data_IF_877954895935
#
_entry.id   IF_877954895935
#
_cell.length_a   1.000
_cell.length_b   1.000
_cell.length_c   1.000
_cell.angle_alpha   90.00
_cell.angle_beta   90.00
_cell.angle_gamma   90.00
#
_symmetry.space_group_name_H-M   'P 1'
#
loop_
_entity.id
_entity.type
_entity.pdbx_description
1 polymer ?
#
# COMPACT_ATOMS: atom_id res chain seq x y z
N UNK A 1 12.93 -20.19 13.05
CA UNK A 1 13.03 -18.90 13.22
C UNK A 1 14.04 -18.03 12.24
N UNK A 2 12.94 -18.15 11.32
CA UNK A 2 13.38 -17.15 9.88
C UNK A 2 14.23 -15.53 9.85
N UNK A 3 14.12 -14.79 10.99
CA UNK A 3 14.32 -13.47 11.24
C UNK A 3 15.62 -13.04 11.04
N UNK A 4 16.49 -14.16 11.40
CA UNK A 4 18.45 -13.90 11.80
C UNK A 4 18.79 -13.30 10.78
N UNK A 5 17.94 -13.72 9.26
CA UNK A 5 19.30 -12.93 8.14
C UNK A 5 18.36 -11.79 7.95
N UNK A 6 17.44 -11.26 8.53
CA UNK A 6 16.91 -9.63 8.14
C UNK A 6 17.16 -8.75 8.70
N UNK A 7 17.26 -9.41 10.38
CA UNK A 7 18.09 -8.56 11.32
C UNK A 7 19.40 -7.97 11.21
N UNK A 8 20.11 -8.80 10.75
CA UNK A 8 21.72 -8.73 9.95
C UNK A 8 21.40 -8.03 9.13
N UNK A 9 20.46 -7.92 7.99
CA UNK A 9 20.75 -6.89 7.01
C UNK A 9 20.48 -5.74 7.04
N UNK A 10 19.51 -5.77 7.97
CA UNK A 10 18.50 -3.82 8.54
C UNK A 10 20.13 -3.67 9.36
N UNK A 11 20.71 -4.08 10.44
CA UNK A 11 21.88 -3.48 10.98
C UNK A 11 22.92 -2.74 9.88
N UNK A 12 23.21 -4.06 8.99
CA UNK A 12 23.87 -3.74 7.72
C UNK A 12 23.66 -2.24 7.27
N UNK A 13 22.26 -2.37 6.46
CA UNK A 13 21.85 -1.00 5.88
C UNK A 13 21.82 0.66 6.68
N UNK A 14 21.16 0.47 8.44
CA UNK A 14 21.44 1.30 9.00
C UNK A 14 23.26 1.88 9.44
N UNK A 15 23.97 1.01 9.35
CA UNK A 15 25.38 1.41 9.31
C UNK A 15 25.70 2.01 7.86
N UNK A 16 24.99 1.61 6.93
CA UNK A 16 25.34 2.10 5.92
C UNK A 16 24.83 3.52 5.70
N UNK A 17 23.64 3.59 5.39
CA UNK A 17 22.85 5.36 6.07
C UNK A 17 23.88 6.00 6.80
N UNK A 18 23.97 5.64 8.00
CA UNK A 18 24.84 6.55 9.07
C UNK A 18 26.00 6.77 8.61
N UNK A 19 27.05 5.93 7.97
CA UNK A 19 28.11 6.46 7.19
C UNK A 19 28.19 7.59 6.10
N UNK A 20 26.85 7.63 5.36
CA UNK A 20 26.37 8.30 4.13
C UNK A 20 26.24 9.56 4.58
N UNK A 21 25.39 9.72 5.87
CA UNK A 21 24.87 11.02 6.61
C UNK A 21 26.32 11.61 7.17
N UNK A 22 27.28 11.39 7.76
CA UNK A 22 28.24 11.18 8.33
C UNK A 22 29.47 11.78 7.02
N UNK A 23 29.03 11.47 5.50
CA UNK A 23 30.36 11.95 5.01
C UNK A 23 30.13 13.13 3.90
N UNK A 24 31.23 14.29 4.09
CA UNK A 24 30.94 15.58 3.89
C UNK A 24 30.53 15.78 2.22
N UNK A 25 30.79 14.65 1.48
CA UNK A 25 30.65 15.14 -0.18
C UNK A 25 28.65 14.32 -0.19
N UNK A 26 28.53 13.02 -0.05
CA UNK A 26 27.04 12.46 0.11
C UNK A 26 26.01 12.90 1.03
N UNK A 27 26.21 13.62 2.31
CA UNK A 27 25.16 14.35 3.12
C UNK A 27 24.88 15.33 2.07
N UNK A 28 25.66 16.51 1.16
CA UNK A 28 25.42 17.22 0.16
C UNK A 28 24.61 16.84 -1.14
N UNK A 29 24.54 15.37 -1.33
CA UNK A 29 24.02 14.94 -2.68
C UNK A 29 22.81 15.22 -2.30
N UNK A 30 21.78 15.42 -3.43
CA UNK A 30 19.91 15.50 -3.16
C UNK A 30 20.00 14.68 -4.12
N UNK A 31 20.07 13.13 -4.30
CA UNK A 31 19.71 12.18 -4.37
C UNK A 31 19.82 11.51 -3.46
N UNK A 32 20.59 11.43 -2.10
CA UNK A 32 20.80 10.79 -1.30
C UNK A 32 19.78 11.24 -0.24
N UNK A 33 19.25 13.37 -0.21
CA UNK A 33 18.55 13.47 0.44
C UNK A 33 17.17 13.18 -0.03
N UNK A 34 16.80 12.92 -1.00
CA UNK A 34 15.69 12.57 -1.63
C UNK A 34 15.64 10.98 -1.15
N UNK A 35 16.32 10.12 -1.61
CA UNK A 35 16.19 8.73 -1.33
C UNK A 35 15.92 8.47 0.38
N UNK A 36 16.43 9.27 1.29
CA UNK A 36 15.77 9.27 2.60
C UNK A 36 14.12 10.02 3.01
N UNK A 37 14.23 11.18 2.37
CA UNK A 37 12.77 11.78 2.30
C UNK A 37 11.42 10.59 1.21
N UNK A 38 12.08 9.91 0.59
CA UNK A 38 10.77 8.90 -0.05
C UNK A 38 10.44 8.56 0.42
N UNK A 39 9.44 8.48 1.24
CA UNK A 39 8.24 7.60 1.75
C UNK A 39 7.79 6.99 0.90
N UNK A 40 7.27 6.78 -0.77
CA UNK A 40 7.10 5.54 -1.36
C UNK A 40 7.65 4.32 -1.21
N UNK A 41 6.49 3.45 -1.33
CA UNK A 41 7.02 2.09 -1.29
C UNK A 41 8.29 1.48 -2.02
N UNK A 42 8.89 1.81 -2.16
CA UNK A 42 10.34 0.88 -3.06
C UNK A 42 10.29 -0.08 -3.10
N UNK A 43 9.29 -0.61 -2.76
CA UNK A 43 8.91 -2.24 -3.59
C UNK A 43 8.94 -2.26 -5.08
N UNK A 44 10.46 -2.49 -5.81
CA UNK A 44 10.76 -2.54 -6.89
C UNK A 44 10.15 -4.06 -7.23
N UNK A 45 9.45 -4.56 -6.38
CA UNK A 45 9.02 -6.22 -6.86
C UNK A 45 7.54 -5.31 -7.74
N UNK A 46 7.61 -5.65 -8.71
CA UNK A 46 6.41 -5.54 -9.71
C UNK A 46 4.89 -6.30 -9.08
N UNK A 47 3.91 -6.16 -9.13
CA UNK A 47 2.78 -6.84 -8.89
C UNK A 47 2.84 -8.35 -9.53
N UNK A 48 2.73 -9.20 -8.98
CA UNK A 48 2.84 -10.76 -9.57
C UNK A 48 1.88 -10.90 -10.47
N UNK A 49 1.67 -11.59 -11.35
CA UNK A 49 0.57 -11.98 -12.39
C UNK A 49 -0.68 -12.95 -11.37
N UNK A 50 -0.57 -13.21 -10.22
CA UNK A 50 -1.42 -13.51 -9.14
C UNK A 50 -1.80 -12.68 -8.51
N UNK A 51 -0.94 -11.62 -8.09
CA UNK A 51 -1.40 -10.48 -7.27
C UNK A 51 -2.16 -9.67 -8.34
N UNK A 52 -1.83 -9.58 -9.42
CA UNK A 52 -2.72 -8.38 -10.07
C UNK A 52 -4.13 -8.98 -10.91
N UNK A 53 -4.35 -10.57 -10.59
CA UNK A 53 -5.29 -11.55 -11.14
C UNK A 53 -6.44 -11.20 -9.75
N UNK A 54 -5.85 -11.45 -8.15
CA UNK A 54 -6.17 -11.02 -6.99
C UNK A 54 -6.88 -9.78 -7.07
N UNK A 55 -6.49 -8.31 -7.32
CA UNK A 55 -6.61 -7.36 -6.90
C UNK A 55 -8.06 -7.28 -7.85
N UNK A 56 -8.06 -7.66 -9.43
CA UNK A 56 -9.05 -7.50 -10.06
C UNK A 56 -10.51 -8.79 -9.62
N UNK A 57 -10.21 -9.41 -9.00
CA UNK A 57 -11.03 -10.38 -8.67
C UNK A 57 -11.49 -10.09 -7.29
N UNK A 58 -11.06 -9.04 -6.40
CA UNK A 58 -11.33 -8.33 -5.33
C UNK A 58 -12.06 -6.99 -5.55
N UNK A 59 -11.75 -6.51 -6.69
CA UNK A 59 -12.25 -5.00 -7.11
C UNK A 59 -13.66 -5.49 -7.88
N UNK A 60 -13.79 -6.83 -8.38
CA UNK A 60 -14.98 -7.31 -9.08
C UNK A 60 -16.26 -7.41 -7.59
N UNK A 61 -15.74 -8.18 -6.71
CA UNK A 61 -16.73 -8.28 -5.66
C UNK A 61 -16.88 -7.34 -4.58
N UNK A 62 -15.86 -6.23 -4.58
CA UNK A 62 -16.37 -4.95 -4.08
C UNK A 62 -17.53 -4.24 -4.62
N UNK A 63 -17.51 -4.37 -6.28
CA UNK A 63 -18.42 -3.99 -7.00
C UNK A 63 -19.78 -4.36 -7.10
N UNK A 64 -19.95 -5.63 -6.91
CA UNK A 64 -20.79 -6.18 -6.78
C UNK A 64 -21.53 -6.30 -5.77
N UNK A 65 -21.10 -6.25 -4.14
CA UNK A 65 -21.14 -5.74 -2.82
C UNK A 65 -21.58 -4.18 -2.93
N UNK A 66 -21.45 -3.27 -3.33
CA UNK A 66 -21.62 -2.47 -3.43
C UNK A 66 -22.70 -1.91 -4.67
N UNK A 67 -23.24 -2.86 -5.54
CA UNK A 67 -24.61 -2.67 -6.11
C UNK A 67 -25.89 -3.55 -5.26
N UNK A 68 -25.08 -4.38 -4.84
CA UNK A 68 -26.29 -5.16 -3.44
C UNK A 68 -26.36 -4.26 -2.26
N UNK A 69 -25.58 -4.04 -1.72
CA UNK A 69 -25.68 -2.58 -0.88
C UNK A 69 -26.58 -1.48 -1.05
N UNK A 70 -26.54 -1.04 -2.47
CA UNK A 70 -27.39 0.12 -3.00
C UNK A 70 -28.60 -0.38 -3.17
N UNK A 71 -28.72 -1.67 -3.88
CA UNK A 71 -30.04 -2.09 -4.11
C UNK A 71 -30.96 -2.28 -2.98
N UNK A 72 -30.48 -2.61 -2.06
CA UNK A 72 -31.15 -3.22 -0.64
C UNK A 72 -31.93 -1.42 -0.07
N UNK A 73 -30.97 -0.88 0.13
CA UNK A 73 -30.94 0.81 0.74
C UNK A 73 -32.30 1.44 -0.47
N UNK A 74 -32.29 1.00 -1.55
CA UNK A 74 -33.33 1.62 -2.66
C UNK A 74 -34.36 1.30 -2.28
N UNK A 75 -34.61 -0.49 -1.91
CA UNK A 75 -35.79 -1.11 -1.95
C UNK A 75 -36.48 -0.93 -0.57
N UNK A 76 -35.73 -0.46 0.13
CA UNK A 76 -36.12 0.46 1.69
C UNK A 76 -36.75 1.62 1.63
N UNK A 77 -35.80 2.85 1.04
CA UNK A 77 -36.09 3.84 0.46
C UNK A 77 -37.92 3.59 -0.15
N UNK A 78 -38.16 3.01 -1.02
CA UNK A 78 -39.43 2.87 -1.51
C UNK A 78 -40.41 2.20 -0.58
N UNK A 79 -40.15 1.49 -0.16
CA UNK A 79 -41.63 0.78 0.89
C UNK A 79 -41.28 1.72 1.83
N UNK A 80 -40.64 2.99 2.38
CA UNK A 80 -41.23 3.94 2.99
C UNK A 80 -41.93 4.92 2.79
N UNK A 81 -41.53 5.18 1.40
CA UNK A 81 -42.15 6.33 0.84
C UNK A 81 -44.05 5.86 0.18
N UNK A 82 -44.20 4.50 -0.21
CA UNK A 82 -45.19 4.14 -0.01
C UNK A 82 -45.58 3.81 1.03
N UNK A 83 -45.43 4.00 1.98
CA UNK A 83 -46.07 3.35 3.75
C UNK A 83 -46.58 5.01 4.31
N UNK A 84 -46.13 6.48 3.50
CA UNK A 84 -46.36 7.53 3.52
C UNK A 84 -47.71 8.11 2.58
N UNK A 85 -48.04 7.32 1.46
CA UNK A 85 -48.90 7.87 0.72
C UNK A 85 -50.38 6.79 1.81
#
# INVERSE_FOLDING_TARGET
GGFGHIKKTVAMHEVFLSRLENHPIFRADTNFRVFLEYEPDLSVRGKNKKEKLLDRFLQRLRDIAWVYIKGDATLRADKLTEAHK
#
